data_IF_211790440178
#
_entry.id   IF_211790440178
#
_cell.length_a   1.000
_cell.length_b   1.000
_cell.length_c   1.000
_cell.angle_alpha   90.00
_cell.angle_beta   90.00
_cell.angle_gamma   90.00
#
_symmetry.space_group_name_H-M   'P 1'
#
loop_
_entity.id
_entity.type
_entity.pdbx_description
1 polymer ?
#
# COMPACT_ATOMS: atom_id res chain seq x y z
N UNK A 1 19.25 -10.95 -12.80
CA UNK A 1 18.42 -11.47 -11.61
C UNK A 1 19.12 -11.04 -10.11
N UNK A 2 18.02 -10.06 -9.97
CA UNK A 2 17.89 -9.48 -8.79
C UNK A 2 16.87 -10.13 -7.69
N UNK A 3 17.14 -10.96 -6.50
CA UNK A 3 16.74 -11.62 -6.22
C UNK A 3 15.38 -11.61 -5.20
N UNK A 4 14.27 -12.74 -5.14
CA UNK A 4 13.27 -12.50 -4.02
C UNK A 4 13.78 -12.68 -2.86
N UNK A 5 14.70 -11.83 -2.35
CA UNK A 5 15.15 -11.44 -1.01
C UNK A 5 13.86 -11.07 -0.55
N UNK A 6 12.51 -10.92 -0.32
CA UNK A 6 11.54 -10.07 0.20
C UNK A 6 10.70 -9.93 0.89
N UNK A 7 10.85 -9.79 2.17
CA UNK A 7 10.36 -9.53 2.99
C UNK A 7 10.03 -10.60 3.89
N UNK A 8 10.09 -11.82 3.72
CA UNK A 8 10.47 -12.85 4.56
C UNK A 8 11.35 -12.38 5.44
N UNK A 9 12.17 -12.03 5.06
CA UNK A 9 13.67 -12.12 6.02
C UNK A 9 13.49 -10.56 7.27
N UNK A 10 12.90 -9.56 6.67
CA UNK A 10 11.89 -9.04 7.90
C UNK A 10 11.05 -9.35 8.50
N UNK A 11 10.44 -9.92 8.53
CA UNK A 11 9.21 -10.82 9.15
C UNK A 11 10.05 -11.92 9.95
N UNK A 12 11.18 -12.72 9.29
CA UNK A 12 11.65 -13.39 10.56
C UNK A 12 12.69 -13.03 10.98
N UNK A 13 13.40 -11.80 10.29
CA UNK A 13 14.64 -11.40 11.40
C UNK A 13 13.39 -10.95 12.21
N UNK A 14 11.97 -10.43 13.07
CA UNK A 14 11.76 -10.66 14.26
C UNK A 14 11.16 -8.91 14.00
N UNK A 15 11.57 -8.21 13.01
CA UNK A 15 11.05 -6.57 12.95
C UNK A 15 9.41 -6.71 13.14
N UNK A 16 8.43 -7.47 12.85
CA UNK A 16 7.52 -7.42 13.16
C UNK A 16 6.17 -8.78 13.88
N UNK A 17 6.29 -8.69 15.11
CA UNK A 17 5.32 -9.71 15.96
C UNK A 17 3.98 -10.57 14.90
N UNK A 18 4.28 -11.60 15.04
CA UNK A 18 2.51 -12.24 14.56
C UNK A 18 1.23 -11.37 14.75
N UNK A 19 1.21 -11.25 16.02
CA UNK A 19 0.02 -10.62 16.80
C UNK A 19 -0.23 -9.09 15.69
N UNK A 20 0.91 -8.49 15.83
CA UNK A 20 0.80 -7.30 14.82
C UNK A 20 0.17 -7.07 13.02
N UNK A 21 1.09 -8.02 12.85
CA UNK A 21 0.43 -8.71 11.50
C UNK A 21 -0.97 -9.56 11.07
N UNK A 22 -1.25 -9.84 12.50
CA UNK A 22 -2.64 -10.46 12.31
C UNK A 22 -3.71 -9.33 12.68
N UNK A 23 -3.47 -8.26 13.58
CA UNK A 23 -4.43 -6.76 13.42
C UNK A 23 -4.25 -6.33 11.99
N UNK A 24 -3.01 -6.20 11.15
CA UNK A 24 -3.24 -5.31 10.44
C UNK A 24 -4.01 -5.65 9.11
N UNK A 25 -3.87 -7.38 9.20
CA UNK A 25 -4.20 -8.23 7.92
C UNK A 25 -6.16 -7.85 8.42
N UNK A 26 -6.17 -8.18 9.69
CA UNK A 26 -8.02 -8.18 9.96
C UNK A 26 -8.13 -6.65 9.68
N UNK A 27 -7.69 -5.85 10.20
CA UNK A 27 -7.71 -4.40 9.53
C UNK A 27 -7.99 -4.13 7.87
N UNK A 28 -7.00 -4.89 6.98
CA UNK A 28 -6.97 -4.76 6.05
C UNK A 28 -8.04 -5.99 5.14
N UNK A 29 -8.49 -6.26 5.33
CA UNK A 29 -9.54 -7.51 5.01
C UNK A 29 -11.21 -6.54 5.28
N UNK A 30 -11.16 -6.04 6.50
CA UNK A 30 -12.77 -5.49 6.66
C UNK A 30 -12.72 -3.87 6.07
N UNK A 31 -11.38 -3.20 5.45
CA UNK A 31 -11.88 -2.62 4.81
C UNK A 31 -11.45 -2.80 3.11
N UNK A 32 -11.44 -3.72 2.98
CA UNK A 32 -11.55 -4.53 1.83
C UNK A 32 -13.05 -5.18 1.41
N UNK A 33 -13.93 -5.60 2.30
CA UNK A 33 -14.95 -6.12 2.24
C UNK A 33 -15.87 -5.26 2.42
N UNK A 34 -15.46 -3.99 3.52
CA UNK A 34 -16.79 -3.05 2.71
C UNK A 34 -16.71 -1.95 1.89
N UNK A 35 -15.14 -1.89 0.75
CA UNK A 35 -15.28 -1.90 -0.48
C UNK A 35 -16.22 -2.33 -1.44
N UNK A 36 -15.69 -3.45 -1.22
CA UNK A 36 -16.66 -4.46 -2.17
C UNK A 36 -17.88 -4.18 -2.70
N UNK A 37 -18.49 -4.17 -0.64
CA UNK A 37 -20.27 -4.30 -0.73
C UNK A 37 -20.73 -3.03 -1.00
N UNK A 38 -19.85 -1.84 -0.92
CA UNK A 38 -20.47 -0.54 -0.67
C UNK A 38 -19.85 0.63 -1.58
N UNK A 39 -18.85 0.52 -2.16
CA UNK A 39 -17.90 1.08 -3.11
C UNK A 39 -17.34 0.34 -4.25
N UNK A 40 -18.71 -0.40 -5.24
CA UNK A 40 -17.81 -1.51 -6.12
C UNK A 40 -17.17 -1.02 -7.17
N UNK A 41 -17.32 -0.01 -7.58
CA UNK A 41 -16.81 1.00 -8.57
C UNK A 41 -15.17 1.48 -8.46
N UNK A 42 -14.89 1.77 -6.79
CA UNK A 42 -14.15 2.17 -6.69
C UNK A 42 -12.74 0.94 -6.30
N UNK A 43 -13.41 -0.04 -5.65
CA UNK A 43 -12.77 -1.65 -5.76
C UNK A 43 -12.26 -2.10 -7.17
N UNK A 44 -13.12 -1.92 -7.90
CA UNK A 44 -12.91 -2.92 -9.25
C UNK A 44 -11.89 -1.76 -9.95
N UNK A 45 -11.57 -0.56 -9.77
CA UNK A 45 -10.58 0.37 -10.09
C UNK A 45 -9.51 -0.06 -9.58
N UNK A 46 -9.26 -0.11 -8.56
CA UNK A 46 -8.49 -0.47 -7.43
C UNK A 46 -7.64 -1.88 -8.07
N UNK A 47 -8.66 -2.72 -8.43
CA UNK A 47 -8.08 -4.18 -8.41
C UNK A 47 -7.86 -4.13 -9.95
N UNK A 48 -8.13 -3.30 -10.95
CA UNK A 48 -7.41 -2.94 -12.25
C UNK A 48 -6.05 -2.27 -12.23
N UNK A 49 -5.90 -1.40 -10.97
CA UNK A 49 -4.31 -1.15 -10.49
C UNK A 49 -3.40 -2.47 -10.32
N UNK A 50 -4.07 -2.95 -9.63
CA UNK A 50 -3.03 -4.97 -8.78
C UNK A 50 -2.97 -4.98 -10.51
N UNK A 51 -4.03 -5.57 -10.91
CA UNK A 51 -4.09 -6.84 -12.46
C UNK A 51 -3.09 -6.11 -13.09
N UNK A 52 -3.01 -5.05 -13.43
CA UNK A 52 -1.86 -4.30 -14.46
C UNK A 52 -0.64 -4.00 -13.84
N UNK A 53 -0.30 -4.86 -12.83
CA UNK A 53 1.03 -4.87 -12.10
C UNK A 53 1.70 -3.56 -12.37
N UNK A 54 0.78 -2.53 -11.98
CA UNK A 54 1.31 -1.11 -11.63
C UNK A 54 1.75 -0.25 -10.38
N UNK A 55 1.45 -1.32 -9.85
CA UNK A 55 2.01 -1.44 -7.88
C UNK A 55 3.06 -1.77 -7.70
N UNK A 56 4.00 -0.93 -6.70
CA UNK A 56 4.77 -1.24 -6.53
C UNK A 56 5.32 -0.85 -5.02
N UNK A 57 5.37 -2.05 -4.10
CA UNK A 57 5.30 -1.97 -3.11
C UNK A 57 6.54 -1.48 -2.46
N UNK A 58 6.98 -0.06 -1.62
CA UNK A 58 7.88 -0.04 -0.97
C UNK A 58 8.16 -0.06 0.47
N UNK A 59 9.04 -0.92 0.66
CA UNK A 59 8.54 -0.26 2.71
C UNK A 59 9.62 0.66 3.48
N UNK A 60 8.45 1.55 3.16
CA UNK A 60 9.84 2.92 3.46
C UNK A 60 10.66 2.46 4.99
N UNK A 61 9.72 1.94 5.97
CA UNK A 61 10.25 1.73 7.55
C UNK A 61 9.45 0.79 7.91
N UNK A 62 10.28 -0.15 8.18
CA UNK A 62 9.69 -1.38 9.10
C UNK A 62 10.26 -1.23 10.60
N UNK A 63 9.75 -1.05 11.23
CA UNK A 63 10.23 -1.17 13.18
C UNK A 63 9.33 -1.47 13.54
N UNK A 64 9.89 -2.28 14.96
CA UNK A 64 9.41 -3.04 15.91
C UNK A 64 7.56 -2.77 16.38
N UNK A 65 7.62 -1.61 16.52
CA UNK A 65 6.56 -0.98 16.64
C UNK A 65 5.70 -0.23 16.07
N UNK A 66 6.35 0.34 14.53
CA UNK A 66 5.37 0.48 13.44
C UNK A 66 5.89 0.24 12.18
N UNK A 67 5.18 0.66 11.03
CA UNK A 67 5.29 0.28 9.43
C UNK A 67 5.08 0.98 9.07
N UNK A 68 5.70 1.31 8.17
CA UNK A 68 5.39 2.68 7.24
C UNK A 68 6.03 2.39 5.88
N UNK A 69 4.14 2.11 5.23
CA UNK A 69 4.50 1.57 3.56
C UNK A 69 4.25 2.90 2.52
N UNK A 70 5.66 2.77 1.53
CA UNK A 70 5.35 3.76 0.23
C UNK A 70 4.91 3.14 -0.52
N UNK A 71 4.09 3.57 -1.65
CA UNK A 71 3.93 2.68 -1.96
C UNK A 71 3.41 3.52 -3.70
N UNK A 72 4.29 2.92 -4.86
CA UNK A 72 3.97 3.91 -6.38
C UNK A 72 3.30 3.49 -7.00
N UNK A 73 2.59 4.05 -7.68
CA UNK A 73 1.70 3.43 -8.48
C UNK A 73 1.71 4.28 -10.16
N UNK A 74 1.93 3.46 -10.91
CA UNK A 74 1.90 4.08 -12.67
C UNK A 74 3.03 4.77 -12.81
N UNK A 75 4.34 4.27 -12.74
CA UNK A 75 5.61 5.05 -12.82
C UNK A 75 5.76 6.24 -12.12
N UNK A 76 5.53 6.13 -10.75
CA UNK A 76 5.84 7.40 -9.87
C UNK A 76 4.64 8.38 -10.00
N UNK A 77 3.35 8.12 -10.56
CA UNK A 77 2.25 9.10 -11.01
C UNK A 77 1.22 9.31 -9.78
N UNK A 78 1.48 8.90 -9.07
CA UNK A 78 0.80 8.74 -7.32
C UNK A 78 1.97 8.25 -6.46
N UNK A 79 1.92 8.54 -5.23
CA UNK A 79 2.43 8.16 -3.83
C UNK A 79 1.28 8.22 -2.95
N UNK A 80 1.30 6.56 -2.46
CA UNK A 80 0.73 5.97 -1.19
C UNK A 80 1.65 5.83 -0.22
N UNK A 81 1.24 6.69 1.04
CA UNK A 81 1.78 6.44 2.88
C UNK A 81 0.59 5.63 2.96
N UNK A 82 0.85 4.50 3.42
CA UNK A 82 0.41 4.04 4.40
C UNK A 82 1.19 3.31 5.63
N UNK A 83 0.15 4.46 7.29
CA UNK A 83 1.11 3.73 8.50
C UNK A 83 0.49 2.85 9.80
N UNK A 84 0.95 2.19 10.15
CA UNK A 84 -0.10 1.10 11.02
C UNK A 84 1.63 1.07 12.32
N UNK A 85 0.81 0.89 13.52
CA UNK A 85 1.41 1.22 14.45
C UNK A 85 0.61 -0.09 15.61
N UNK A 86 1.90 -0.56 16.17
CA UNK A 86 1.15 -1.98 17.31
C UNK A 86 0.42 -1.66 18.04
N UNK A 87 0.02 -0.64 18.68
CA UNK A 87 -0.71 -0.26 19.72
C UNK A 87 -1.90 0.50 18.76
N UNK A 88 -1.68 1.12 18.34
CA UNK A 88 -3.14 1.90 17.78
C UNK A 88 -3.29 1.20 16.38
N UNK A 89 -3.20 -0.19 15.97
CA UNK A 89 -3.20 -0.63 14.66
C UNK A 89 -3.08 0.39 13.22
N UNK A 90 -4.06 0.13 12.55
CA UNK A 90 -4.26 1.25 11.15
C UNK A 90 -3.76 2.88 11.93
N UNK A 91 -3.29 3.67 11.49
CA UNK A 91 -2.94 4.82 12.09
C UNK A 91 -3.32 6.08 11.02
N UNK A 92 -2.88 5.57 9.60
CA UNK A 92 -3.16 6.98 8.43
C UNK A 92 -2.83 6.20 7.35
N UNK A 93 -3.47 6.60 6.23
CA UNK A 93 -3.67 6.47 5.31
C UNK A 93 -3.42 8.04 4.31
N UNK A 94 -2.64 8.33 3.37
CA UNK A 94 -2.45 9.29 2.22
C UNK A 94 -2.26 9.33 1.09
N UNK A 95 -2.64 10.02 -0.13
CA UNK A 95 -2.18 9.62 -1.21
C UNK A 95 -2.19 10.90 -2.07
N UNK A 96 -1.31 11.18 -3.34
CA UNK A 96 -1.23 12.47 -3.61
C UNK A 96 -2.10 12.51 -5.30
N UNK A 97 -3.08 11.22 -5.38
CA UNK A 97 -4.00 11.44 -6.58
C UNK A 97 -5.19 12.20 -5.72
N UNK A 98 -5.81 13.15 -7.38
CA UNK A 98 -6.63 14.35 -6.28
C UNK A 98 -8.00 13.52 -5.87
N UNK A 99 -8.00 12.39 -6.83
CA UNK A 99 -9.52 11.70 -5.73
C UNK A 99 -9.34 12.14 -4.59
N UNK A 100 -8.38 11.71 -3.64
CA UNK A 100 -7.99 11.65 -2.50
C UNK A 100 -8.34 12.83 -2.02
N UNK A 101 -7.30 14.30 -2.45
CA UNK A 101 -7.25 15.51 -2.21
C UNK A 101 -8.83 16.05 -1.89
N UNK A 102 -9.83 15.78 -3.32
CA UNK A 102 -10.82 16.40 -3.61
C UNK A 102 -12.32 15.96 -2.68
N UNK A 103 -12.01 14.59 -2.34
CA UNK A 103 -12.87 13.17 -2.26
C UNK A 103 -13.03 12.66 -1.29
N UNK A 104 -11.39 12.81 -0.49
CA UNK A 104 -11.33 12.13 0.97
C UNK A 104 -11.07 12.95 1.92
N UNK A 105 -10.40 13.97 1.55
CA UNK A 105 -10.11 15.34 2.78
C UNK A 105 -11.14 16.05 2.80
N UNK A 106 -12.25 16.28 1.97
CA UNK A 106 -13.80 16.73 2.37
C UNK A 106 -14.79 15.83 2.84
N UNK A 107 -14.46 14.89 3.26
CA UNK A 107 -15.43 13.89 4.18
C UNK A 107 -16.69 13.10 3.02
N UNK A 108 -16.56 13.21 2.16
CA UNK A 108 -17.54 12.75 0.87
C UNK A 108 -17.87 11.00 1.05
N UNK A 109 -18.32 10.78 1.90
CA UNK A 109 -18.52 9.15 2.57
C UNK A 109 -17.82 8.12 2.21
N UNK A 110 -16.63 8.36 1.96
CA UNK A 110 -15.84 7.43 2.30
C UNK A 110 -14.43 7.98 2.40
N UNK A 111 -13.68 6.81 2.84
CA UNK A 111 -12.48 7.03 3.79
C UNK A 111 -10.66 7.27 2.88
N UNK A 112 -11.26 6.32 1.94
CA UNK A 112 -9.95 5.84 1.00
C UNK A 112 -10.22 6.22 -0.52
N UNK A 113 -9.42 6.72 -1.47
CA UNK A 113 -9.19 6.50 -2.95
C UNK A 113 -8.82 5.12 -3.55
N UNK A 114 -8.91 4.35 -4.44
CA UNK A 114 -8.71 3.39 -5.15
C UNK A 114 -7.44 3.07 -5.18
N UNK A 115 -6.46 3.86 -5.03
CA UNK A 115 -4.78 3.77 -5.04
C UNK A 115 -5.02 3.17 -4.01
N UNK A 116 -5.24 3.73 -2.62
CA UNK A 116 -5.02 2.84 -1.25
C UNK A 116 -5.98 1.30 -0.99
N UNK A 117 -6.86 1.60 -1.78
CA UNK A 117 -7.95 -0.18 -1.44
C UNK A 117 -6.79 -0.45 -2.54
N UNK A 118 -5.90 -0.08 -3.76
CA UNK A 118 -5.49 -1.30 -4.28
C UNK A 118 -3.92 -1.30 -3.54
N UNK A 119 -3.47 -0.62 -2.61
CA UNK A 119 -2.52 -1.30 -1.52
C UNK A 119 -3.04 -2.29 -0.36
N UNK A 120 -4.30 -2.07 -0.17
CA UNK A 120 -4.96 -3.12 0.96
C UNK A 120 -5.00 -4.57 0.57
N UNK A 121 -5.22 -4.54 -1.02
CA UNK A 121 -5.39 -5.89 -1.75
C UNK A 121 -4.15 -6.52 -1.86
N UNK A 122 -2.58 -5.74 -2.08
CA UNK A 122 -1.77 -6.34 -2.31
C UNK A 122 -0.88 -6.88 -0.81
N UNK A 123 -1.10 -5.63 -0.19
CA UNK A 123 -1.21 -6.40 1.85
C UNK A 123 -1.71 -7.40 2.09
N UNK A 124 -3.28 -7.65 2.15
CA UNK A 124 -3.67 -8.97 1.96
C UNK A 124 -3.00 -10.19 0.95
N UNK A 125 -2.96 -9.96 -0.33
CA UNK A 125 -1.96 -10.78 -0.58
C UNK A 125 -0.86 -11.15 0.38
N UNK A 126 0.09 -10.22 0.11
CA UNK A 126 1.27 -10.94 1.27
C UNK A 126 1.15 -11.29 2.33
N UNK A 127 0.09 -10.66 3.16
CA UNK A 127 -0.04 -10.98 4.82
C UNK A 127 -0.37 -12.61 4.68
N UNK A 128 -1.37 -12.62 3.69
CA UNK A 128 -2.35 -14.20 3.46
C UNK A 128 -1.04 -15.22 3.29
N UNK A 129 0.04 -15.05 2.10
CA UNK A 129 1.53 -15.58 2.05
C UNK A 129 2.03 -16.23 2.92
N UNK A 130 2.63 -14.63 4.12
CA UNK A 130 3.26 -15.38 5.47
C UNK A 130 2.21 -16.12 6.41
N UNK A 131 1.30 -16.19 6.67
CA UNK A 131 0.45 -17.26 7.47
C UNK A 131 -0.07 -18.10 6.78
N UNK A 132 0.44 -18.50 5.42
CA UNK A 132 0.02 -20.06 5.20
C UNK A 132 -1.80 -19.90 4.93
N UNK A 133 -1.89 -18.86 4.38
CA UNK A 133 -3.22 -18.72 4.33
C UNK A 133 -3.90 -19.12 2.26
N UNK A 134 -4.84 -19.83 2.42
CA UNK A 134 -4.98 -19.68 0.64
C UNK A 134 -4.54 -18.78 0.19
N UNK A 135 -4.42 -19.05 -1.20
CA UNK A 135 -3.99 -17.91 -2.48
C UNK A 135 -4.75 -16.54 -2.44
N UNK A 136 -4.64 -15.43 -2.11
CA UNK A 136 -5.43 -14.23 -2.41
C UNK A 136 -5.82 -14.20 -4.00
N UNK A 137 -7.22 -13.91 -4.10
CA UNK A 137 -7.42 -13.88 -5.75
C UNK A 137 -6.46 -12.92 -6.48
N UNK A 138 -6.02 -11.93 -6.13
CA UNK A 138 -5.34 -11.15 -6.94
C UNK A 138 -3.61 -11.36 -6.37
N UNK A 139 -2.71 -11.68 -6.94
CA UNK A 139 -1.38 -11.94 -7.33
C UNK A 139 -0.68 -10.42 -7.27
N UNK A 140 0.08 -9.43 -6.51
CA UNK A 140 0.86 -8.41 -6.63
C UNK A 140 2.07 -8.88 -6.75
N UNK A 141 3.37 -8.34 -7.48
CA UNK A 141 4.39 -8.50 -7.37
C UNK A 141 4.90 -7.40 -6.36
N UNK A 142 6.09 -8.12 -5.97
CA UNK A 142 6.58 -7.22 -4.57
C UNK A 142 7.66 -7.31 -4.69
N UNK A 143 8.54 -5.81 -5.16
CA UNK A 143 9.57 -5.20 -4.99
C UNK A 143 10.17 -4.69 -4.07
N UNK A 144 10.80 -5.26 -3.07
CA UNK A 144 11.93 -4.59 -2.03
C UNK A 144 12.56 -4.51 -3.24
N UNK A 145 13.06 -2.82 -3.08
CA UNK A 145 14.02 -2.63 -3.26
C UNK A 145 14.46 -1.66 -1.95
N UNK A 146 16.41 -1.93 -1.72
CA UNK A 146 16.89 -0.59 -1.11
C UNK A 146 16.05 0.35 -0.94
N UNK A 147 15.35 0.71 0.49
CA UNK A 147 15.02 2.18 0.97
C UNK A 147 15.06 2.97 0.37
N UNK A 148 15.06 3.59 -0.84
CA UNK A 148 15.09 4.98 -1.46
C UNK A 148 14.07 5.83 0.24
N UNK A 149 15.57 6.86 0.66
CA UNK A 149 14.98 7.85 1.50
C UNK A 149 13.90 8.26 1.50
N UNK A 150 12.80 8.18 2.28
CA UNK A 150 11.58 9.06 2.36
C UNK A 150 11.75 10.77 1.89
N UNK A 151 12.79 11.44 1.67
CA UNK A 151 13.27 11.90 1.18
C UNK A 151 13.39 12.38 -0.30
N UNK A 152 13.94 11.30 -0.67
CA UNK A 152 14.48 11.18 -2.35
C UNK A 152 13.28 10.71 -2.87
N UNK A 153 12.18 9.98 -2.54
CA UNK A 153 10.73 9.63 -3.45
C UNK A 153 9.79 10.95 -2.87
N UNK A 154 9.82 11.55 -1.87
CA UNK A 154 9.04 13.07 -2.03
C UNK A 154 9.44 13.84 -2.84
N UNK A 155 10.58 14.24 -3.02
CA UNK A 155 12.09 14.91 -4.04
C UNK A 155 11.55 13.96 -5.52
N UNK A 156 11.32 13.10 -5.85
CA UNK A 156 11.29 12.34 -7.47
C UNK A 156 9.59 12.61 -7.62
N UNK A 157 8.87 12.62 -6.11
CA UNK A 157 7.36 12.97 -6.44
C UNK A 157 6.89 14.28 -6.79
N UNK A 158 7.71 15.54 -5.97
CA UNK A 158 8.02 16.67 -6.02
C UNK A 158 8.13 17.32 -7.35
N UNK A 159 9.38 16.43 -7.59
CA UNK A 159 9.76 16.96 -9.26
C UNK A 159 8.81 16.73 -10.18
N UNK A 160 7.96 15.56 -10.54
CA UNK A 160 6.99 15.50 -11.21
C UNK A 160 5.57 15.93 -10.95
N UNK A 161 5.50 16.61 -9.66
CA UNK A 161 4.14 17.34 -9.64
C UNK A 161 4.50 18.74 -10.25
N UNK A 162 5.66 19.48 -9.87
CA UNK A 162 6.20 20.95 -10.41
C UNK A 162 6.42 20.89 -11.82
N UNK A 163 7.46 19.81 -12.19
CA UNK A 163 8.10 19.63 -13.92
C UNK A 163 6.65 19.47 -14.55
N UNK A 164 6.08 18.30 -14.17
CA UNK A 164 4.70 17.96 -15.34
C UNK A 164 5.40 16.87 -16.08
N UNK A 165 4.53 15.70 -16.42
CA UNK A 165 5.16 15.05 -16.99
C UNK A 165 6.07 15.18 -18.45
N UNK A 166 7.31 14.91 -18.52
CA UNK A 166 8.08 15.84 -19.86
C UNK A 166 6.98 14.63 -20.98
N UNK A 167 7.31 13.76 -20.64
CA UNK A 167 6.15 12.77 -21.60
C UNK A 167 4.68 12.61 -21.82
N UNK A 168 4.23 14.34 -21.91
CA UNK A 168 2.70 14.21 -22.18
C UNK A 168 2.81 15.15 -23.37
#
# INVERSE_FOLDING_TARGET
MLGKVSFVVLFLGGAISRGFAERMYSYVMRVLRRFRAYFHQIYAKAVRYVVTGKVSLIFSEVRENSVLLLIIIGDYRHVVLVSFDKSRGFVSAYCSCPDFIFNVGRRSGRRFCAHIIAVFICLESFLSSIFGRSDSVYKCSLELRSTPSIVEVLSKCADRLLIGNPDG
#
